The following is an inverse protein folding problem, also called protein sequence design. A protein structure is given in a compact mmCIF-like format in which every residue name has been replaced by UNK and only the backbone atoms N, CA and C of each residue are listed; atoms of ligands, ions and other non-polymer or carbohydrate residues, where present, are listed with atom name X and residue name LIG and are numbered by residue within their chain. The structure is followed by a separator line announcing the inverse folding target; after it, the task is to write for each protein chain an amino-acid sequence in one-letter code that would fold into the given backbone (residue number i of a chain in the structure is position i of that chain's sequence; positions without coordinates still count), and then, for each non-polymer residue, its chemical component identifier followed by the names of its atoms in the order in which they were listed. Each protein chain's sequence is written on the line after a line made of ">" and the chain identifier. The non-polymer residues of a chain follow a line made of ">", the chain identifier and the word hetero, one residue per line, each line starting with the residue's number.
data_IF_510585492273
#
_entry.id   IF_510585492273
#
_cell.length_a   1.000
_cell.length_b   1.000
_cell.length_c   1.000
_cell.angle_alpha   90.00
_cell.angle_beta   90.00
_cell.angle_gamma   90.00
#
_symmetry.space_group_name_H-M   'P 1'
#
loop_
_entity.id
_entity.type
_entity.pdbx_description
1 polymer ?
#
# COMPACT_ATOMS: atom_id res chain seq x y z
N UNK A 1 -41.73 14.61 -22.61
CA UNK A 1 -41.89 14.60 -24.32
C UNK A 1 -41.30 13.60 -25.02
N UNK A 2 -41.06 13.67 -25.91
CA UNK A 2 -40.52 12.19 -26.97
C UNK A 2 -39.20 12.82 -26.92
N UNK A 3 -38.20 12.04 -27.06
CA UNK A 3 -37.08 12.34 -27.75
C UNK A 3 -36.57 12.11 -29.16
N UNK A 4 -36.46 13.53 -29.97
CA UNK A 4 -36.51 12.95 -31.44
C UNK A 4 -34.98 13.80 -31.94
N UNK A 5 -34.64 13.41 -33.34
CA UNK A 5 -33.94 13.78 -33.27
C UNK A 5 -33.97 13.94 -35.22
N UNK A 6 -33.27 14.44 -36.00
CA UNK A 6 -33.23 14.50 -37.46
C UNK A 6 -32.01 14.07 -37.72
N UNK A 7 -31.95 12.74 -38.41
CA UNK A 7 -30.63 12.14 -38.77
C UNK A 7 -29.94 12.82 -40.34
N UNK A 8 -28.76 13.41 -40.34
CA UNK A 8 -28.51 13.83 -41.71
C UNK A 8 -28.26 13.04 -43.10
N UNK A 9 -29.78 12.44 -43.42
CA UNK A 9 -29.25 11.62 -44.42
C UNK A 9 -30.85 11.87 -45.38
N UNK A 10 -30.15 12.19 -46.75
CA UNK A 10 -30.72 12.81 -48.14
C UNK A 10 -31.62 11.68 -49.08
N UNK A 11 -31.93 10.09 -48.17
CA UNK A 11 -33.07 9.46 -48.62
C UNK A 11 -33.80 8.45 -47.73
N UNK A 12 -34.41 8.13 -47.72
CA UNK A 12 -35.31 7.09 -46.88
C UNK A 12 -34.71 5.70 -47.27
N UNK A 13 -34.10 5.20 -46.83
CA UNK A 13 -33.51 3.57 -46.46
C UNK A 13 -34.44 2.89 -45.62
N UNK A 14 -34.40 1.58 -45.97
CA UNK A 14 -35.45 0.80 -44.98
C UNK A 14 -36.47 1.07 -45.25
N UNK A 15 -37.26 1.10 -46.52
CA UNK A 15 -38.35 1.60 -46.53
C UNK A 15 -38.62 1.26 -48.44
N UNK A 16 -40.37 1.45 -48.63
CA UNK A 16 -40.44 1.01 -49.94
C UNK A 16 -39.85 1.59 -51.26
N UNK A 17 -39.00 3.83 -50.70
CA UNK A 17 -39.04 3.93 -51.44
C UNK A 17 -37.44 3.35 -52.02
N UNK A 18 -36.83 2.48 -51.53
CA UNK A 18 -35.64 1.52 -52.21
C UNK A 18 -36.09 0.67 -53.26
N UNK A 19 -37.44 0.00 -53.40
CA UNK A 19 -37.54 -0.54 -54.78
C UNK A 19 -37.88 -0.07 -55.75
N UNK A 20 -37.76 1.33 -55.82
CA UNK A 20 -37.48 2.33 -57.00
C UNK A 20 -36.09 1.87 -57.27
N UNK A 21 -34.87 1.14 -56.83
CA UNK A 21 -33.58 1.29 -57.38
C UNK A 21 -33.33 -0.30 -57.17
N UNK A 22 -34.25 -1.30 -57.12
CA UNK A 22 -33.94 -2.72 -56.96
C UNK A 22 -32.75 -3.28 -58.18
N UNK A 23 -33.60 -3.20 -59.33
CA UNK A 23 -33.46 -3.97 -60.94
C UNK A 23 -31.79 -2.98 -61.19
N UNK A 24 -31.32 -1.98 -60.78
CA UNK A 24 -30.32 -1.28 -60.72
C UNK A 24 -29.33 -1.75 -60.06
N UNK A 25 -29.45 -1.70 -58.67
CA UNK A 25 -28.91 -1.89 -57.30
C UNK A 25 -28.42 -3.54 -58.30
N UNK A 26 -29.25 -4.55 -58.43
CA UNK A 26 -28.76 -5.98 -59.04
C UNK A 26 -27.91 -5.70 -59.94
N UNK A 27 -28.09 -4.73 -60.86
CA UNK A 27 -27.57 -4.73 -61.83
C UNK A 27 -25.60 -4.61 -61.90
N UNK A 28 -25.50 -3.57 -61.42
CA UNK A 28 -24.37 -2.74 -60.63
C UNK A 28 -23.40 -3.58 -59.96
N UNK A 29 -23.96 -4.63 -58.91
CA UNK A 29 -23.46 -5.43 -58.06
C UNK A 29 -23.37 -6.69 -58.83
N UNK A 30 -23.53 -7.13 -59.84
CA UNK A 30 -23.78 -8.62 -60.63
C UNK A 30 -22.35 -8.87 -60.67
N UNK A 31 -21.27 -8.02 -60.57
CA UNK A 31 -19.94 -8.35 -60.91
C UNK A 31 -18.85 -8.64 -59.40
N UNK A 32 -20.17 -8.37 -58.82
CA UNK A 32 -19.30 -8.56 -56.87
C UNK A 32 -19.57 -9.93 -56.22
N UNK A 33 -18.06 -10.73 -56.89
CA UNK A 33 -18.58 -12.00 -56.03
C UNK A 33 -18.30 -12.18 -54.50
N UNK A 34 -19.19 -12.28 -53.43
CA UNK A 34 -18.70 -12.38 -52.39
C UNK A 34 -18.19 -13.73 -52.16
N UNK A 35 -17.49 -13.75 -50.81
CA UNK A 35 -16.28 -14.69 -50.45
C UNK A 35 -16.88 -14.75 -48.91
N UNK A 36 -16.29 -16.20 -48.57
CA UNK A 36 -16.50 -17.25 -47.02
C UNK A 36 -14.90 -16.84 -46.68
N UNK A 37 -15.60 -15.40 -45.50
CA UNK A 37 -14.38 -15.04 -44.92
C UNK A 37 -14.31 -15.81 -43.34
N UNK A 38 -12.70 -15.48 -42.63
CA UNK A 38 -12.83 -16.49 -41.14
C UNK A 38 -13.07 -15.89 -40.34
N UNK A 39 -13.44 -14.51 -40.23
CA UNK A 39 -14.41 -13.73 -39.00
C UNK A 39 -15.93 -14.28 -39.26
N UNK A 40 -16.40 -14.63 -38.21
CA UNK A 40 -17.98 -14.79 -38.03
C UNK A 40 -18.95 -13.24 -38.43
N UNK A 41 -20.01 -13.82 -39.14
CA UNK A 41 -20.57 -12.62 -39.47
C UNK A 41 -22.26 -12.38 -38.73
N UNK A 42 -22.85 -11.81 -37.88
CA UNK A 42 -23.78 -11.92 -37.48
C UNK A 42 -24.76 -10.90 -38.05
N UNK A 43 -25.38 -11.54 -38.94
CA UNK A 43 -26.72 -10.23 -39.96
C UNK A 43 -27.35 -9.91 -38.84
N UNK A 44 -27.56 -8.30 -39.35
CA UNK A 44 -29.04 -7.48 -38.46
C UNK A 44 -30.21 -7.70 -39.37
N UNK A 45 -29.69 -8.04 -40.55
CA UNK A 45 -31.38 -8.28 -41.56
C UNK A 45 -31.58 -9.54 -40.95
N UNK A 46 -30.72 -10.44 -41.12
CA UNK A 46 -31.64 -12.04 -40.74
C UNK A 46 -31.60 -12.22 -39.51
N UNK A 47 -30.80 -11.57 -38.90
CA UNK A 47 -31.22 -11.82 -37.31
C UNK A 47 -29.90 -13.33 -36.92
N UNK A 48 -28.96 -13.70 -37.43
CA UNK A 48 -28.29 -14.97 -37.38
C UNK A 48 -27.00 -14.79 -38.19
N UNK A 49 -26.12 -15.76 -37.20
CA UNK A 49 -25.20 -16.07 -38.08
C UNK A 49 -24.89 -16.52 -39.61
N UNK A 50 -24.39 -16.18 -40.39
CA UNK A 50 -24.61 -16.22 -42.00
C UNK A 50 -22.90 -16.37 -42.72
N UNK A 51 -22.88 -16.66 -43.57
CA UNK A 51 -21.73 -17.18 -44.40
C UNK A 51 -21.64 -15.56 -45.27
N UNK A 52 -20.36 -15.09 -44.77
CA UNK A 52 -20.15 -14.09 -45.68
C UNK A 52 -19.98 -14.64 -47.43
N UNK A 53 -19.81 -15.59 -47.57
CA UNK A 53 -20.23 -16.06 -49.18
C UNK A 53 -21.65 -16.15 -49.70
N UNK A 54 -22.64 -15.68 -48.91
CA UNK A 54 -24.25 -15.69 -49.24
C UNK A 54 -24.79 -13.82 -50.01
N UNK A 55 -23.08 -13.16 -49.15
CA UNK A 55 -23.58 -11.53 -49.35
C UNK A 55 -23.32 -11.02 -50.97
N UNK A 56 -24.54 -11.91 -51.16
CA UNK A 56 -24.82 -11.24 -52.93
C UNK A 56 -25.56 -10.08 -52.86
N UNK A 57 -25.69 -9.30 -54.38
CA UNK A 57 -26.29 -8.89 -54.87
C UNK A 57 -27.84 -8.57 -53.89
N UNK A 58 -28.34 -9.19 -54.00
CA UNK A 58 -29.96 -9.95 -53.49
C UNK A 58 -29.73 -9.56 -51.86
N UNK A 59 -28.71 -9.90 -51.03
CA UNK A 59 -28.08 -9.29 -49.64
C UNK A 59 -28.51 -7.80 -49.21
N UNK A 60 -27.57 -7.30 -50.24
CA UNK A 60 -27.08 -6.04 -49.90
C UNK A 60 -28.54 -4.81 -50.73
N UNK A 61 -29.05 -5.41 -51.44
CA UNK A 61 -30.40 -5.21 -51.86
C UNK A 61 -31.05 -5.18 -50.66
N UNK A 62 -31.52 -6.35 -50.08
CA UNK A 62 -32.41 -6.84 -48.56
C UNK A 62 -31.80 -5.64 -47.39
N UNK A 63 -30.30 -5.27 -47.56
CA UNK A 63 -29.66 -4.25 -46.62
C UNK A 63 -30.67 -3.81 -46.63
N UNK A 64 -30.20 -2.55 -47.29
CA UNK A 64 -30.78 -1.46 -48.10
C UNK A 64 -32.23 -0.73 -47.50
N UNK A 65 -32.96 -2.40 -48.00
CA UNK A 65 -34.59 -2.59 -47.40
C UNK A 65 -35.16 -2.15 -46.61
N UNK A 66 -34.34 -3.62 -45.68
CA UNK A 66 -35.82 -4.25 -44.72
C UNK A 66 -34.90 -3.54 -43.62
N UNK A 67 -35.47 -3.62 -42.31
CA UNK A 67 -35.29 -2.77 -41.39
C UNK A 67 -33.97 -3.86 -41.11
N UNK A 68 -33.32 -2.92 -40.05
CA UNK A 68 -32.38 -3.39 -39.68
C UNK A 68 -32.22 -3.38 -37.99
N UNK A 69 -32.42 -4.83 -37.66
CA UNK A 69 -33.12 -5.53 -36.42
C UNK A 69 -31.54 -5.62 -35.34
N UNK A 70 -31.07 -4.21 -35.32
CA UNK A 70 -29.58 -3.96 -34.66
C UNK A 70 -29.86 -4.22 -33.17
N UNK A 71 -30.60 -3.92 -32.32
CA UNK A 71 -30.89 -4.09 -30.74
C UNK A 71 -31.56 -5.82 -30.69
N UNK A 72 -31.95 -6.27 -31.15
CA UNK A 72 -32.18 -7.61 -31.62
C UNK A 72 -30.72 -8.40 -31.58
N UNK A 73 -30.08 -8.25 -32.31
CA UNK A 73 -28.65 -8.77 -32.72
C UNK A 73 -28.01 -8.62 -31.55
N UNK A 74 -27.48 -7.23 -31.12
CA UNK A 74 -26.76 -6.62 -29.97
C UNK A 74 -27.74 -7.52 -28.86
N UNK A 75 -28.87 -8.00 -28.33
CA UNK A 75 -29.60 -8.88 -27.53
C UNK A 75 -28.58 -10.22 -27.87
N UNK A 76 -28.78 -11.15 -29.04
CA UNK A 76 -28.30 -12.11 -29.54
C UNK A 76 -27.19 -12.20 -29.10
N UNK A 77 -26.22 -11.40 -29.01
CA UNK A 77 -24.82 -11.46 -28.95
C UNK A 77 -24.39 -11.38 -27.79
N UNK A 78 -25.16 -10.79 -27.03
CA UNK A 78 -24.44 -11.00 -25.16
C UNK A 78 -25.39 -11.79 -25.12
N UNK A 79 -26.11 -12.33 -25.47
CA UNK A 79 -26.79 -14.11 -24.99
C UNK A 79 -26.19 -15.55 -24.82
N UNK A 80 -25.29 -14.75 -26.18
CA UNK A 80 -24.12 -15.85 -26.76
C UNK A 80 -22.65 -15.72 -25.91
N UNK A 81 -22.69 -14.19 -24.79
CA UNK A 81 -21.05 -14.13 -24.46
C UNK A 81 -20.40 -13.49 -24.65
N UNK A 82 -20.91 -12.70 -26.11
CA UNK A 82 -20.09 -11.53 -26.15
C UNK A 82 -19.83 -10.15 -24.80
N UNK A 83 -18.47 -9.90 -24.93
CA UNK A 83 -18.54 -8.86 -24.17
C UNK A 83 -17.90 -7.49 -24.60
N UNK A 84 -17.35 -7.58 -25.36
CA UNK A 84 -16.36 -6.40 -25.98
C UNK A 84 -17.39 -6.22 -27.47
N UNK A 85 -17.84 -4.80 -27.54
CA UNK A 85 -18.48 -4.02 -29.06
C UNK A 85 -17.61 -2.99 -29.23
N UNK A 86 -16.48 -3.48 -30.31
CA UNK A 86 -15.64 -2.41 -31.04
C UNK A 86 -16.38 -1.65 -32.22
N UNK A 87 -17.00 -0.58 -32.49
CA UNK A 87 -17.49 0.51 -33.31
C UNK A 87 -16.34 0.89 -33.97
N UNK A 88 -16.13 0.35 -35.35
CA UNK A 88 -15.55 0.67 -36.55
C UNK A 88 -16.00 1.72 -37.05
N UNK A 89 -16.00 3.20 -36.57
CA UNK A 89 -16.86 4.09 -37.20
C UNK A 89 -15.77 5.44 -37.13
N UNK A 90 -15.79 6.45 -38.23
CA UNK A 90 -15.74 7.65 -37.72
C UNK A 90 -15.73 8.87 -36.68
N UNK A 91 -16.69 7.86 -36.33
CA UNK A 91 -17.03 8.60 -34.73
C UNK A 91 -18.43 7.80 -34.48
N UNK A 92 -18.18 7.76 -33.03
CA UNK A 92 -19.20 6.52 -32.53
C UNK A 92 -20.70 6.84 -32.09
N UNK A 93 -21.36 6.73 -32.64
CA UNK A 93 -22.75 6.78 -32.85
C UNK A 93 -24.13 5.62 -31.98
N UNK A 94 -23.19 4.52 -32.01
CA UNK A 94 -23.98 3.25 -31.79
C UNK A 94 -23.87 2.82 -30.14
N UNK A 95 -22.59 3.14 -29.83
CA UNK A 95 -22.46 3.26 -28.15
C UNK A 95 -23.43 3.12 -27.31
N UNK A 96 -24.28 4.01 -27.13
CA UNK A 96 -25.43 4.38 -26.32
C UNK A 96 -26.25 2.98 -26.44
N UNK A 97 -26.76 2.67 -27.84
CA UNK A 97 -27.90 1.50 -27.82
C UNK A 97 -27.47 0.31 -27.47
N UNK A 98 -25.83 -0.38 -27.69
CA UNK A 98 -25.45 -1.01 -27.34
C UNK A 98 -25.23 -1.02 -25.54
N UNK A 99 -24.77 0.53 -25.33
CA UNK A 99 -25.04 -0.12 -23.56
C UNK A 99 -26.24 -0.07 -22.97
N UNK A 100 -27.26 0.27 -23.52
CA UNK A 100 -28.49 0.65 -22.98
C UNK A 100 -29.16 -1.17 -23.04
N UNK A 101 -28.76 -1.87 -24.26
CA UNK A 101 -28.93 -3.48 -25.04
C UNK A 101 -28.18 -4.56 -23.05
N UNK A 102 -27.10 -3.91 -23.04
CA UNK A 102 -26.18 -4.86 -22.16
C UNK A 102 -26.80 -4.34 -20.46
N UNK A 103 -27.19 -3.25 -20.15
CA UNK A 103 -28.15 -2.61 -19.08
C UNK A 103 -29.50 -3.71 -19.14
N UNK A 104 -30.01 -3.80 -20.19
CA UNK A 104 -31.53 -4.00 -20.08
C UNK A 104 -30.81 -6.00 -19.89
N UNK A 105 -30.26 -5.99 -20.33
CA UNK A 105 -29.46 -7.73 -20.09
C UNK A 105 -28.85 -8.38 -18.61
N UNK A 106 -28.52 -7.22 -18.08
CA UNK A 106 -27.49 -7.03 -16.61
C UNK A 106 -26.45 -7.93 -17.23
N UNK A 107 -25.79 -7.31 -17.81
CA UNK A 107 -24.41 -7.94 -18.73
C UNK A 107 -23.77 -6.59 -19.08
N UNK A 108 -22.14 -7.02 -17.62
CA UNK A 108 -20.96 -6.08 -18.13
C UNK A 108 -20.78 -6.41 -19.49
N UNK A 109 -20.60 -5.18 -20.03
CA UNK A 109 -19.77 -5.10 -21.46
C UNK A 109 -19.46 -4.13 -21.92
N UNK A 110 -18.29 -3.73 -22.21
CA UNK A 110 -17.00 -2.59 -22.76
C UNK A 110 -17.56 -2.44 -24.82
N UNK A 111 -18.40 -1.27 -24.82
CA UNK A 111 -18.60 -0.48 -25.87
C UNK A 111 -17.51 0.68 -25.99
N UNK A 112 -16.71 0.60 -27.05
CA UNK A 112 -15.45 1.11 -27.57
C UNK A 112 -15.72 1.46 -29.04
N UNK A 113 -15.69 2.90 -28.94
CA UNK A 113 -15.34 3.48 -30.42
C UNK A 113 -13.98 3.68 -30.66
N UNK A 114 -13.63 2.90 -32.19
CA UNK A 114 -12.41 3.52 -32.70
C UNK A 114 -11.95 4.96 -33.04
N UNK A 115 -12.83 5.58 -33.62
CA UNK A 115 -12.38 7.02 -34.11
C UNK A 115 -13.65 8.12 -33.97
N UNK A 116 -12.88 9.71 -33.59
CA UNK A 116 -13.55 10.41 -33.42
C UNK A 116 -13.58 11.51 -34.47
N UNK A 117 -14.63 12.38 -34.51
CA UNK A 117 -15.02 13.63 -35.38
C UNK A 117 -14.08 14.51 -34.95
N UNK A 118 -12.95 14.48 -36.23
CA UNK A 118 -12.23 15.65 -35.65
C UNK A 118 -10.67 15.60 -35.54
N UNK A 119 -10.80 13.88 -34.94
CA UNK A 119 -9.68 12.87 -34.37
C UNK A 119 -9.53 11.90 -34.87
N UNK A 120 -9.23 11.80 -35.75
CA UNK A 120 -8.69 10.63 -37.13
C UNK A 120 -7.25 9.92 -36.70
N UNK A 121 -6.77 9.03 -36.85
CA UNK A 121 -5.29 8.84 -37.04
C UNK A 121 -5.01 7.40 -36.61
N UNK A 122 -3.90 6.99 -36.49
CA UNK A 122 -3.30 5.76 -35.72
C UNK A 122 -3.54 6.24 -34.62
N UNK A 123 -3.11 6.72 -33.74
CA UNK A 123 -3.06 7.60 -32.26
C UNK A 123 -4.08 7.45 -31.45
N UNK A 124 -5.48 7.50 -32.34
CA UNK A 124 -6.56 7.33 -31.81
C UNK A 124 -7.75 5.87 -31.41
N UNK A 125 -7.23 5.20 -32.92
CA UNK A 125 -7.15 4.09 -32.93
C UNK A 125 -6.38 3.07 -31.19
N UNK A 126 -5.24 3.90 -31.20
CA UNK A 126 -4.32 2.97 -30.28
C UNK A 126 -4.38 3.41 -29.06
N UNK A 127 -5.49 4.82 -28.76
CA UNK A 127 -6.17 4.81 -27.66
C UNK A 127 -7.43 3.83 -27.45
N UNK A 128 -8.26 4.06 -28.53
CA UNK A 128 -9.18 2.98 -28.30
C UNK A 128 -8.46 1.29 -28.11
N UNK A 129 -7.36 0.83 -28.66
CA UNK A 129 -7.16 -0.53 -28.38
C UNK A 129 -6.48 -0.61 -26.64
N UNK A 130 -5.79 0.82 -26.29
CA UNK A 130 -5.79 1.05 -24.78
C UNK A 130 -7.03 1.09 -23.64
N UNK A 131 -7.74 1.20 -24.08
CA UNK A 131 -9.03 1.03 -23.83
C UNK A 131 -9.87 -0.13 -23.52
N UNK A 132 -9.78 -0.89 -24.64
CA UNK A 132 -9.82 -2.27 -24.63
C UNK A 132 -8.95 -3.49 -23.89
N UNK A 133 -8.06 -2.72 -23.83
CA UNK A 133 -6.71 -3.43 -22.53
C UNK A 133 -7.39 -2.93 -21.25
N UNK A 134 -7.80 -2.35 -20.44
CA UNK A 134 -8.04 -2.03 -19.34
C UNK A 134 -9.35 -2.60 -19.34
N UNK A 135 -10.11 -2.77 -20.13
CA UNK A 135 -11.30 -3.74 -20.19
C UNK A 135 -11.12 -5.34 -19.89
N UNK A 136 -9.41 -5.23 -19.91
CA UNK A 136 -9.41 -7.19 -20.02
C UNK A 136 -9.37 -7.25 -21.44
N UNK A 137 -10.03 -7.08 -22.66
CA UNK A 137 -9.44 -7.74 -23.72
C UNK A 137 -7.84 -7.70 -24.24
N UNK A 138 -7.82 -8.85 -24.44
CA UNK A 138 -6.11 -9.29 -25.04
C UNK A 138 -6.38 -8.99 -26.16
N UNK A 139 -4.84 -7.96 -26.42
CA UNK A 139 -4.25 -7.60 -27.68
C UNK A 139 -3.23 -8.44 -28.14
N UNK A 140 -3.01 -8.64 -29.53
CA UNK A 140 -2.09 -9.61 -30.15
C UNK A 140 -1.16 -8.27 -30.71
N UNK A 141 0.15 -8.04 -29.88
CA UNK A 141 0.59 -7.35 -30.96
C UNK A 141 2.02 -7.47 -31.93
N UNK A 142 1.37 -9.12 -32.10
CA UNK A 142 2.24 -9.36 -33.13
C UNK A 142 2.33 -9.17 -34.47
N UNK A 143 1.35 -8.92 -35.35
CA UNK A 143 1.31 -7.87 -35.91
C UNK A 143 1.50 -6.67 -36.55
N UNK A 144 1.56 -5.93 -35.05
CA UNK A 144 1.99 -4.85 -35.02
C UNK A 144 3.22 -4.41 -35.22
N UNK A 145 4.21 -5.15 -34.45
CA UNK A 145 5.79 -5.09 -34.82
C UNK A 145 6.96 -6.34 -35.01
N UNK A 146 6.66 -6.33 -36.22
CA UNK A 146 6.99 -7.77 -36.83
C UNK A 146 8.68 -7.63 -36.60
N UNK A 147 9.38 -8.43 -36.40
CA UNK A 147 11.08 -8.64 -35.84
C UNK A 147 11.03 -7.63 -34.50
N UNK A 148 10.27 -7.24 -33.92
CA UNK A 148 10.74 -6.63 -32.58
C UNK A 148 11.49 -7.16 -31.70
N UNK A 149 12.14 -6.77 -30.90
CA UNK A 149 12.30 -6.90 -29.01
C UNK A 149 11.79 -6.82 -28.17
N UNK A 150 11.41 -7.86 -27.38
CA UNK A 150 10.78 -7.48 -25.84
C UNK A 150 12.11 -6.47 -25.13
N UNK A 151 11.77 -5.09 -24.34
CA UNK A 151 12.16 -5.14 -23.30
C UNK A 151 12.01 -5.00 -21.82
N UNK A 152 12.82 -5.20 -20.75
CA UNK A 152 12.75 -5.17 -19.52
C UNK A 152 12.16 -3.86 -19.17
N UNK A 153 11.02 -3.64 -18.61
CA UNK A 153 11.13 -2.18 -17.91
C UNK A 153 10.83 -2.20 -16.09
N UNK A 154 10.51 -1.60 -16.28
CA UNK A 154 11.21 -1.49 -14.32
C UNK A 154 9.55 -1.99 -13.73
N UNK A 155 10.35 -3.02 -12.70
CA UNK A 155 9.25 -3.73 -11.67
C UNK A 155 8.53 -3.04 -11.53
N UNK A 156 7.08 -3.57 -10.61
CA UNK A 156 5.90 -3.16 -9.89
C UNK A 156 6.99 -1.92 -9.02
N UNK A 157 6.40 -0.91 -8.86
CA UNK A 157 6.14 0.36 -7.84
C UNK A 157 5.69 -0.21 -6.16
N UNK A 158 6.27 -1.12 -5.42
CA UNK A 158 5.97 -1.50 -4.15
C UNK A 158 5.81 0.18 -3.19
N UNK A 159 4.89 -0.30 -2.58
CA UNK A 159 4.21 0.74 -1.59
C UNK A 159 4.88 0.42 -0.29
N UNK A 160 6.00 1.12 -0.64
CA UNK A 160 7.52 0.34 0.55
C UNK A 160 6.54 1.22 2.27
N UNK A 161 6.11 0.01 3.31
CA UNK A 161 6.31 0.87 4.59
C UNK A 161 7.08 -0.41 5.60
N UNK A 162 7.63 0.36 6.36
CA UNK A 162 8.46 -0.10 7.40
C UNK A 162 7.15 -1.35 8.43
N UNK A 163 7.46 -2.82 8.38
CA UNK A 163 6.51 -3.32 9.19
C UNK A 163 7.58 -4.26 9.88
N UNK A 164 8.54 -3.46 10.51
CA UNK A 164 9.26 -4.60 11.39
C UNK A 164 8.88 -4.48 12.86
N UNK A 165 8.70 -5.49 13.30
CA UNK A 165 8.19 -5.92 14.63
C UNK A 165 10.02 -5.05 15.71
N UNK A 166 8.74 -4.17 16.37
CA UNK A 166 9.67 -3.38 17.48
C UNK A 166 9.73 -3.73 19.12
N UNK A 167 10.57 -5.14 18.86
CA UNK A 167 10.77 -6.02 20.41
C UNK A 167 11.59 -5.00 21.28
N UNK A 168 11.07 -4.78 22.18
CA UNK A 168 11.96 -4.21 23.45
C UNK A 168 13.09 -5.44 23.68
N UNK A 169 14.13 -5.19 23.13
CA UNK A 169 15.71 -6.09 23.25
C UNK A 169 15.62 -5.67 24.88
N UNK A 170 15.02 -6.42 26.11
CA UNK A 170 15.45 -6.47 27.11
C UNK A 170 16.40 -8.10 27.07
N UNK A 171 17.61 -7.73 27.64
CA UNK A 171 18.71 -8.76 27.66
C UNK A 171 19.50 -8.67 26.52
N UNK A 172 20.35 -8.31 26.34
CA UNK A 172 21.55 -9.07 25.82
C UNK A 172 22.34 -9.82 27.09
N UNK A 173 22.80 -11.00 26.81
CA UNK A 173 23.45 -12.09 28.21
C UNK A 173 24.71 -10.99 28.48
N UNK A 174 24.47 -10.46 29.03
CA UNK A 174 25.81 -9.55 30.14
C UNK A 174 26.28 -10.46 30.65
N UNK A 175 26.24 -11.39 31.37
CA UNK A 175 27.24 -12.37 31.91
C UNK A 175 28.23 -12.84 30.41
N UNK A 176 27.82 -13.14 29.72
CA UNK A 176 29.09 -12.98 28.02
C UNK A 176 30.68 -11.90 28.17
N UNK A 177 29.89 -10.96 29.16
CA UNK A 177 30.89 -9.57 29.08
C UNK A 177 31.45 -9.80 30.96
N UNK A 178 31.21 -10.68 31.51
CA UNK A 178 31.68 -10.88 32.72
C UNK A 178 30.81 -9.86 33.71
N UNK A 179 29.26 -9.34 33.31
CA UNK A 179 28.82 -8.70 34.43
C UNK A 179 27.55 -9.80 34.80
N UNK A 180 27.31 -9.12 36.26
CA UNK A 180 25.98 -9.99 36.53
C UNK A 180 24.52 -9.36 36.40
N UNK A 181 23.69 -10.47 35.95
CA UNK A 181 22.53 -9.99 35.91
C UNK A 181 21.42 -10.02 36.65
N UNK A 182 21.55 -8.54 36.77
CA UNK A 182 20.64 -7.97 38.34
C UNK A 182 18.99 -8.38 38.22
N UNK A 183 18.23 -8.31 36.88
CA UNK A 183 17.00 -8.56 36.60
C UNK A 183 15.83 -7.14 37.18
N UNK A 184 16.53 -6.19 37.76
CA UNK A 184 15.84 -5.13 37.51
C UNK A 184 15.50 -4.19 36.71
N UNK A 185 14.29 -3.58 36.23
CA UNK A 185 14.12 -3.08 34.69
C UNK A 185 14.84 -2.02 34.30
N UNK A 186 15.70 -1.44 35.39
CA UNK A 186 16.62 -0.10 34.91
C UNK A 186 17.91 -0.29 34.93
N UNK A 187 18.03 -1.42 36.29
CA UNK A 187 19.47 -1.31 35.91
C UNK A 187 19.82 -2.85 35.86
N UNK A 188 20.57 -3.25 34.48
CA UNK A 188 20.45 -4.73 33.71
C UNK A 188 21.69 -5.63 34.31
N UNK A 189 22.95 -4.73 34.74
CA UNK A 189 24.22 -5.16 35.18
C UNK A 189 24.65 -4.55 36.45
N UNK A 190 25.27 -5.69 36.95
CA UNK A 190 26.33 -5.31 38.20
C UNK A 190 27.51 -5.74 37.93
N UNK A 191 28.85 -4.78 38.69
CA UNK A 191 30.17 -5.43 38.59
C UNK A 191 31.04 -4.95 39.74
N UNK A 192 31.52 -6.13 40.82
CA UNK A 192 32.46 -5.31 41.76
C UNK A 192 33.47 -4.82 41.36
N UNK A 193 34.28 -3.72 41.39
CA UNK A 193 35.70 -2.93 40.95
C UNK A 193 36.31 -4.04 41.44
N UNK A 194 37.70 -5.04 40.76
CA UNK A 194 38.71 -5.34 41.56
C UNK A 194 39.71 -4.37 42.18
N UNK A 195 40.34 -4.71 43.91
CA UNK A 195 40.97 -3.96 44.16
C UNK A 195 40.64 -2.81 45.15
N UNK A 196 39.12 -2.48 45.11
CA UNK A 196 38.61 -1.44 45.84
C UNK A 196 37.16 -1.72 46.55
N UNK A 197 36.49 -3.05 46.02
CA UNK A 197 35.03 -3.41 46.74
C UNK A 197 34.27 -2.66 46.43
N UNK A 198 34.15 -1.61 45.57
CA UNK A 198 33.43 -0.61 44.77
C UNK A 198 32.33 -1.34 44.01
N UNK A 199 31.33 -1.06 44.20
CA UNK A 199 29.98 -1.79 43.48
C UNK A 199 29.52 -0.44 42.03
N UNK A 200 29.60 -1.19 40.80
CA UNK A 200 28.83 -0.19 39.58
C UNK A 200 27.63 -1.08 39.36
N UNK A 201 26.51 -0.54 38.95
CA UNK A 201 25.55 -0.84 37.83
C UNK A 201 25.82 0.05 37.34
N UNK A 202 24.77 -0.35 36.26
CA UNK A 202 24.33 0.20 34.61
C UNK A 202 23.10 -0.25 34.09
N UNK A 203 22.70 0.58 33.72
CA UNK A 203 21.61 0.69 33.15
C UNK A 203 21.12 1.26 31.78
N UNK A 204 19.97 0.89 30.90
CA UNK A 204 19.51 1.83 29.89
C UNK A 204 17.80 2.07 29.77
N UNK A 205 17.56 3.53 29.60
CA UNK A 205 16.54 3.79 29.84
C UNK A 205 15.95 4.57 28.66
N UNK A 206 14.80 4.64 28.21
CA UNK A 206 13.91 5.00 27.05
C UNK A 206 12.87 5.12 27.16
N UNK A 207 11.93 6.51 26.89
CA UNK A 207 10.45 6.24 26.75
C UNK A 207 9.90 4.88 25.97
N UNK A 208 10.46 4.47 24.69
CA UNK A 208 10.43 3.12 24.17
C UNK A 208 10.33 2.13 24.83
N UNK A 209 11.24 1.56 25.60
CA UNK A 209 11.55 0.36 26.35
C UNK A 209 10.33 0.72 28.04
N UNK A 210 10.33 1.50 28.19
CA UNK A 210 9.52 2.03 29.75
C UNK A 210 8.71 3.33 29.40
N UNK A 211 7.62 3.04 28.86
CA UNK A 211 6.48 4.23 28.75
C UNK A 211 5.78 4.51 29.42
N UNK A 212 5.88 4.01 30.90
CA UNK A 212 5.60 4.83 31.83
C UNK A 212 5.89 5.94 32.46
N UNK A 213 7.39 5.95 32.08
CA UNK A 213 8.21 7.52 32.71
C UNK A 213 7.34 8.41 31.62
N UNK A 214 6.77 8.56 30.83
CA UNK A 214 6.19 9.67 29.63
C UNK A 214 5.28 10.46 31.22
N UNK A 215 4.69 9.62 31.67
CA UNK A 215 3.67 10.03 32.61
C UNK A 215 3.89 11.05 33.61
N UNK A 216 5.53 10.81 33.77
CA UNK A 216 6.30 11.79 35.22
C UNK A 216 6.40 12.93 33.99
N UNK A 217 5.63 14.23 33.80
CA UNK A 217 5.73 14.95 32.38
C UNK A 217 5.83 16.37 34.07
N UNK A 218 6.89 17.46 33.53
CA UNK A 218 6.69 18.58 34.56
C UNK A 218 6.81 19.72 33.26
N UNK A 219 5.66 20.59 33.12
CA UNK A 219 5.36 20.83 32.29
C UNK A 219 5.72 21.28 30.51
N UNK A 220 5.19 20.01 30.78
CA UNK A 220 5.99 19.35 29.10
C UNK A 220 7.31 18.36 29.03
N UNK A 221 8.25 18.85 30.06
CA UNK A 221 9.33 17.99 29.95
C UNK A 221 9.42 16.26 31.20
N UNK A 222 9.85 15.30 30.17
CA UNK A 222 9.84 14.36 31.23
C UNK A 222 11.28 14.26 31.90
N UNK A 223 10.41 14.29 33.38
CA UNK A 223 11.77 14.24 34.11
C UNK A 223 12.00 12.72 34.87
N UNK A 224 12.58 12.17 34.85
CA UNK A 224 12.86 10.67 35.62
C UNK A 224 12.49 11.22 37.44
N UNK A 225 11.63 10.35 37.61
CA UNK A 225 11.17 10.89 38.91
C UNK A 225 12.01 10.15 40.16
N UNK A 226 11.56 11.56 40.90
CA UNK A 226 12.37 11.63 42.11
C UNK A 226 12.73 9.92 43.21
N UNK A 227 11.25 9.47 42.90
CA UNK A 227 11.03 8.01 43.84
C UNK A 227 11.68 6.83 43.10
N UNK A 228 12.05 6.86 41.84
CA UNK A 228 12.30 6.07 40.87
C UNK A 228 14.23 6.47 41.31
N UNK A 229 14.73 7.73 41.68
CA UNK A 229 15.92 7.34 42.08
C UNK A 229 16.16 6.68 43.16
N UNK A 230 15.17 6.59 44.28
CA UNK A 230 15.00 6.07 45.52
C UNK A 230 14.71 4.13 45.09
N UNK A 231 14.50 4.39 44.50
CA UNK A 231 14.21 2.56 43.53
C UNK A 231 15.86 1.99 43.37
N UNK A 232 16.40 3.12 42.58
CA UNK A 232 17.89 2.53 42.36
C UNK A 232 18.67 2.83 43.08
N UNK A 233 18.85 3.27 44.60
CA UNK A 233 19.58 3.38 45.70
C UNK A 233 19.15 2.04 46.26
N UNK A 234 17.43 1.60 46.54
CA UNK A 234 17.56 0.54 47.25
C UNK A 234 17.80 -1.07 46.22
N UNK A 235 18.36 -0.95 45.16
CA UNK A 235 18.14 -1.58 44.35
C UNK A 235 20.29 -1.72 44.56
N UNK A 236 20.92 -0.95 44.52
CA UNK A 236 22.16 -0.82 44.81
C UNK A 236 22.71 -0.99 45.99
N UNK A 237 21.71 -0.56 47.01
CA UNK A 237 21.92 -1.22 48.19
C UNK A 237 21.71 -2.53 48.83
N UNK A 238 20.91 -3.23 48.00
CA UNK A 238 20.74 -5.11 47.65
C UNK A 238 21.70 -5.40 47.62
N UNK A 239 22.08 -5.38 46.27
CA UNK A 239 23.34 -5.60 45.69
C UNK A 239 24.63 -5.51 46.31
N UNK A 240 24.70 -5.00 47.36
CA UNK A 240 25.39 -4.15 48.39
C UNK A 240 25.89 -4.40 49.65
N UNK A 241 24.79 -5.67 49.89
CA UNK A 241 24.47 -5.64 50.69
C UNK A 241 24.31 -4.75 52.32
N UNK A 242 23.67 -3.37 51.53
CA UNK A 242 23.72 -2.47 52.62
C UNK A 242 22.15 -1.82 52.21
N UNK A 243 20.90 -2.68 52.55
CA UNK A 243 19.40 -2.42 52.07
C UNK A 243 18.99 -1.54 52.53
N UNK A 244 19.83 -0.45 54.00
CA UNK A 244 19.19 0.66 54.18
C UNK A 244 19.37 2.20 53.25
N UNK A 245 18.57 2.80 52.62
CA UNK A 245 18.92 4.13 52.44
C UNK A 245 18.89 5.64 53.68
N UNK A 246 19.94 5.47 53.89
CA UNK A 246 19.85 6.49 55.08
C UNK A 246 19.56 8.12 54.96
N UNK A 247 20.23 7.99 53.57
CA UNK A 247 20.30 9.56 53.41
C UNK A 247 20.43 9.68 51.51
N UNK A 248 19.39 10.31 50.74
CA UNK A 248 19.17 10.14 49.22
C UNK A 248 19.15 11.82 48.79
N UNK A 249 20.65 12.39 48.36
CA UNK A 249 20.45 13.76 48.37
C UNK A 249 20.04 14.22 46.07
N UNK A 250 19.03 14.23 45.95
CA UNK A 250 19.04 14.53 44.64
C UNK A 250 19.16 15.68 44.03
N UNK A 251 20.17 15.66 43.18
CA UNK A 251 20.88 16.77 42.49
C UNK A 251 20.00 17.78 41.05
N UNK A 252 21.00 17.56 39.78
CA UNK A 252 20.57 18.03 38.97
C UNK A 252 19.60 16.84 38.51
N UNK A 253 18.33 17.68 38.03
CA UNK A 253 17.15 17.15 37.29
C UNK A 253 17.59 16.31 36.07
N UNK A 254 17.17 14.32 36.04
CA UNK A 254 17.27 13.93 34.99
C UNK A 254 16.07 14.15 33.80
N UNK A 255 16.42 14.66 32.78
CA UNK A 255 15.60 14.63 31.89
C UNK A 255 14.91 13.74 30.67
N UNK A 256 14.47 13.38 30.35
CA UNK A 256 14.36 11.87 29.41
C UNK A 256 14.27 12.49 28.19
N UNK A 257 14.94 11.90 26.72
CA UNK A 257 14.55 12.41 25.83
C UNK A 257 13.49 11.93 25.17
N UNK A 258 12.68 12.91 24.04
CA UNK A 258 11.12 11.80 23.60
C UNK A 258 12.04 10.65 22.76
N UNK A 259 12.88 10.87 22.23
CA UNK A 259 13.75 9.99 21.22
C UNK A 259 15.28 9.41 21.52
N UNK A 260 15.48 8.41 21.29
CA UNK A 260 16.66 7.81 22.03
C UNK A 260 16.77 7.43 23.50
N UNK A 261 18.12 7.31 23.83
CA UNK A 261 18.09 6.58 25.14
C UNK A 261 19.39 7.41 26.25
N UNK A 262 18.85 7.21 27.29
CA UNK A 262 19.77 7.40 28.59
C UNK A 262 20.14 6.51 28.83
N UNK A 263 22.04 6.09 29.53
CA UNK A 263 22.30 5.59 30.13
C UNK A 263 22.86 5.86 31.46
N UNK A 264 22.59 4.68 32.54
CA UNK A 264 22.42 5.38 33.90
C UNK A 264 23.91 4.54 34.30
N UNK A 265 24.72 5.24 35.39
CA UNK A 265 25.59 4.63 35.92
C UNK A 265 25.96 5.11 37.59
N UNK A 266 25.38 3.20 38.51
CA UNK A 266 25.15 3.83 39.75
C UNK A 266 26.84 2.98 40.31
N UNK A 267 27.21 3.99 41.17
CA UNK A 267 28.86 3.91 41.83
C UNK A 267 28.02 3.68 43.36
N UNK A 268 28.13 2.53 44.35
CA UNK A 268 28.76 2.33 45.36
C UNK A 268 29.99 2.16 46.02
N UNK A 269 30.46 3.61 46.99
CA UNK A 269 32.12 3.09 46.98
C UNK A 269 32.02 2.00 48.27
N UNK A 270 33.48 1.76 48.09
CA UNK A 270 34.24 0.50 49.78
C UNK A 270 33.22 0.86 50.71
N UNK A 271 33.10 0.28 51.35
CA UNK A 271 32.44 0.09 52.63
C UNK A 271 33.19 1.27 53.71
N UNK A 272 33.07 2.27 54.79
CA UNK A 272 33.74 2.83 55.87
C UNK A 272 33.96 2.15 56.90
N UNK A 273 34.43 2.92 57.43
CA UNK A 273 34.63 1.74 59.53
C UNK A 273 33.11 1.30 59.77
N UNK A 274 31.83 1.74 59.52
CA UNK A 274 30.72 1.35 60.28
C UNK A 274 29.85 0.67 59.09
N UNK A 275 30.56 0.31 58.06
CA UNK A 275 29.27 -0.19 57.34
C UNK A 275 28.92 -0.03 55.77
N UNK A 276 29.13 1.75 56.09
CA UNK A 276 27.87 2.12 55.41
C UNK A 276 28.42 2.73 53.56
N UNK A 277 28.34 2.74 52.62
CA UNK A 277 28.94 3.05 51.60
C UNK A 277 27.81 4.27 50.91
N UNK A 278 29.20 5.22 50.14
CA UNK A 278 28.45 6.01 49.22
C UNK A 278 28.01 6.38 48.01
N UNK A 279 26.68 6.29 47.61
CA UNK A 279 26.39 6.21 46.76
C UNK A 279 26.13 7.58 46.04
N UNK A 280 26.64 7.06 44.22
CA UNK A 280 26.78 8.05 43.60
C UNK A 280 25.60 7.79 42.29
N UNK A 281 24.56 8.43 41.66
CA UNK A 281 24.02 8.47 40.51
C UNK A 281 24.53 8.80 38.89
N UNK A 282 24.95 8.75 38.68
CA UNK A 282 24.71 9.12 37.09
C UNK A 282 24.39 8.99 36.07
N UNK A 283 24.48 9.69 35.12
CA UNK A 283 23.54 9.36 34.11
C UNK A 283 24.29 10.17 32.66
N UNK A 284 24.20 9.54 31.48
CA UNK A 284 24.25 10.37 30.12
C UNK A 284 23.62 10.04 28.93
N UNK A 285 23.59 10.81 27.95
CA UNK A 285 22.73 10.26 26.70
C UNK A 285 23.50 9.35 25.85
N UNK A 286 22.53 8.42 25.29
CA UNK A 286 23.55 7.53 24.77
C UNK A 286 23.57 7.68 23.17
N UNK A 287 23.41 8.50 22.79
CA UNK A 287 23.44 8.99 21.27
C UNK A 287 24.85 9.29 20.85
N UNK A 288 25.61 9.84 22.26
CA UNK A 288 26.99 10.22 22.18
C UNK A 288 27.53 9.33 23.29
N UNK A 289 29.00 8.27 22.66
CA UNK A 289 29.51 7.83 23.79
C UNK A 289 30.55 8.38 24.20
N UNK A 290 31.12 9.58 23.85
CA UNK A 290 32.18 10.68 24.62
C UNK A 290 31.26 11.69 25.15
N UNK A 291 29.95 11.88 25.45
CA UNK A 291 29.00 12.39 26.47
C UNK A 291 29.69 12.71 28.03
N UNK A 292 30.17 13.71 28.65
CA UNK A 292 30.19 13.73 29.93
C UNK A 292 29.07 12.84 30.69
N UNK A 293 29.59 11.93 32.21
CA UNK A 293 28.60 11.95 32.76
C UNK A 293 27.91 13.10 33.61
N UNK A 294 26.87 13.31 34.19
CA UNK A 294 26.31 14.32 34.93
C UNK A 294 25.97 13.61 36.77
N UNK A 295 26.32 13.83 37.54
CA UNK A 295 25.76 13.58 38.75
C UNK A 295 24.31 14.09 38.81
N UNK A 296 23.42 13.02 38.82
CA UNK A 296 21.64 13.84 39.64
C UNK A 296 21.27 12.87 40.77
N UNK A 297 21.83 11.88 41.57
CA UNK A 297 21.81 11.76 43.43
C UNK A 297 23.14 11.32 43.79
N UNK A 298 23.32 12.06 45.15
CA UNK A 298 23.95 11.15 45.76
C UNK A 298 23.36 10.70 47.11
N UNK A 299 24.01 9.44 47.74
CA UNK A 299 23.69 9.33 49.16
C UNK A 299 24.36 8.33 50.02
N UNK A 300 23.90 7.46 50.81
CA UNK A 300 24.27 6.73 52.08
C UNK A 300 23.64 5.86 52.54
N UNK A 301 23.87 4.46 51.54
CA UNK A 301 24.05 2.86 51.97
C UNK A 301 24.52 2.50 53.06
N UNK A 302 23.24 1.93 54.07
CA UNK A 302 23.81 1.56 55.80
C UNK A 302 23.28 0.03 55.18
N UNK A 303 23.90 -1.28 55.98
CA UNK A 303 23.43 -2.53 56.70
C UNK A 303 22.28 -2.30 57.19
N UNK A 304 21.35 -3.26 57.99
CA UNK A 304 20.35 -3.28 58.68
C UNK A 304 20.99 -3.27 59.76
N UNK A 305 20.44 -2.11 60.45
CA UNK A 305 20.86 -2.18 62.46
C UNK A 305 20.71 -3.98 62.85
N UNK A 306 21.50 -4.25 63.12
CA UNK A 306 21.51 -5.30 64.42
C UNK A 306 20.70 -5.31 65.65
N UNK A 307 19.22 -5.36 65.57
CA UNK A 307 18.03 -5.36 66.18
C UNK A 307 16.70 -5.35 65.82
N UNK A 308 16.32 -5.44 64.30
CA UNK A 308 15.06 -4.89 63.86
C UNK A 308 14.64 -6.43 63.15
N UNK A 309 13.94 -6.65 62.94
CA UNK A 309 13.23 -8.32 62.31
C UNK A 309 12.90 -8.15 61.45
#
# INVERSE_FOLDING_TARGET
>A
GVRARLIDVDYASHSSHVEGVRERLLADLAGVAPVSGVVPFFSTVTGGWLDTGSLDAGYWFRNLRETVEFGRATESLLGEGFRFFVEASPHPVLGVAVGESAEAAGVDAAVLGTLRRGEGGSEQVLRAVGRAWERGLGVDWSGVFPGARRVELPTYAFQRSRYWLDVPTTSWDVASAGLVTTGHPLLGAATRIADSDELLLSGRISLRTHPWLADHAVSGVVLFPGTAFLELALRAGAEADCPVVEELTLGAALVLPDEGAVHLQLRAAAPDGDGRRRLSVFARTARDADAPWTEHATGTLAPRPAGDP
#
